data_IF_225271231030
#
_entry.id   IF_225271231030
#
_cell.length_a   1.000
_cell.length_b   1.000
_cell.length_c   1.000
_cell.angle_alpha   90.00
_cell.angle_beta   90.00
_cell.angle_gamma   90.00
#
_symmetry.space_group_name_H-M   'P 1'
#
loop_
_entity.id
_entity.type
_entity.pdbx_description
1 polymer ?
#
# COMPACT_ATOMS: atom_id res chain seq x y z
N UNK A 1 40.46 18.76 44.64
CA UNK A 1 39.24 19.49 43.91
C UNK A 1 39.34 19.56 42.25
N UNK A 2 40.33 19.63 41.46
CA UNK A 2 40.53 19.65 40.27
C UNK A 2 39.75 18.35 39.55
N UNK A 3 40.04 16.80 40.37
CA UNK A 3 39.47 15.87 39.73
C UNK A 3 38.02 15.59 40.04
N UNK A 4 37.77 16.22 40.50
CA UNK A 4 35.99 16.32 41.12
C UNK A 4 35.19 16.21 40.12
N UNK A 5 35.74 17.79 39.14
CA UNK A 5 35.23 18.56 38.58
C UNK A 5 35.13 17.60 37.25
N UNK A 6 36.26 17.58 36.77
CA UNK A 6 36.13 16.62 35.39
C UNK A 6 35.15 15.36 35.50
N UNK A 7 35.11 14.85 36.68
CA UNK A 7 34.33 13.50 36.73
C UNK A 7 32.74 13.80 36.41
N UNK A 8 32.47 14.99 37.01
CA UNK A 8 31.19 15.86 36.52
C UNK A 8 30.94 16.29 35.29
N UNK A 9 32.15 16.60 34.67
CA UNK A 9 32.03 17.09 33.40
C UNK A 9 32.08 15.77 32.02
N UNK A 10 32.91 15.20 32.68
CA UNK A 10 32.71 13.75 31.83
C UNK A 10 31.26 12.71 31.62
N UNK A 11 30.64 13.01 33.03
CA UNK A 11 29.57 12.30 33.08
C UNK A 11 28.24 13.26 32.56
N UNK A 12 28.20 13.84 32.52
CA UNK A 12 27.91 15.65 31.85
C UNK A 12 27.51 14.96 30.14
N UNK A 13 29.10 14.80 29.80
CA UNK A 13 29.26 15.02 28.21
C UNK A 13 28.36 13.20 27.53
N UNK A 14 28.67 11.90 28.85
CA UNK A 14 28.07 11.27 28.32
C UNK A 14 26.31 10.56 28.32
N UNK A 15 25.59 11.70 28.73
CA UNK A 15 24.26 11.93 28.83
C UNK A 15 23.69 12.78 28.04
N UNK A 16 24.87 13.24 27.11
CA UNK A 16 24.13 13.78 25.96
C UNK A 16 23.84 13.19 24.69
N UNK A 17 24.45 12.01 24.48
CA UNK A 17 24.72 11.08 23.10
C UNK A 17 23.75 10.06 23.25
N UNK A 18 22.38 10.30 23.76
CA UNK A 18 20.67 9.30 23.60
C UNK A 18 20.16 10.33 22.86
N UNK A 19 20.12 10.85 22.04
CA UNK A 19 18.68 11.48 20.94
C UNK A 19 18.97 10.43 20.21
N UNK A 20 18.47 9.03 20.37
CA UNK A 20 17.99 8.06 19.05
C UNK A 20 16.79 8.83 18.92
N UNK A 21 17.26 9.39 17.47
CA UNK A 21 15.67 9.91 16.83
C UNK A 21 15.75 8.49 16.09
N UNK A 22 14.09 8.15 16.86
CA UNK A 22 13.64 7.13 16.58
C UNK A 22 13.24 7.63 14.80
N UNK A 23 13.48 7.31 13.80
CA UNK A 23 13.01 7.62 12.55
C UNK A 23 11.92 6.72 12.28
N UNK A 24 10.66 7.06 13.10
CA UNK A 24 9.34 6.29 12.04
C UNK A 24 9.48 5.81 10.72
N UNK A 25 10.01 4.84 10.32
CA UNK A 25 9.79 4.35 8.91
C UNK A 25 8.25 4.01 8.64
N UNK A 26 7.54 5.02 7.93
CA UNK A 26 6.43 5.16 7.47
C UNK A 26 6.31 4.38 6.30
N UNK A 27 6.17 2.68 6.68
CA UNK A 27 5.82 2.12 5.89
C UNK A 27 4.46 2.48 4.81
N UNK A 28 4.56 2.59 3.76
CA UNK A 28 3.50 2.42 2.96
C UNK A 28 3.15 1.19 2.89
N UNK A 29 1.48 1.23 1.92
CA UNK A 29 0.46 0.32 2.19
C UNK A 29 1.27 -0.69 1.42
N UNK A 30 0.76 -2.21 1.75
CA UNK A 30 1.59 -3.25 1.49
C UNK A 30 0.50 -3.69 0.11
N UNK A 31 1.24 -4.37 -0.45
CA UNK A 31 0.18 -5.36 -1.85
C UNK A 31 0.73 -7.00 -1.12
N UNK A 32 -0.32 -7.66 -1.12
CA UNK A 32 -0.43 -9.19 -1.05
C UNK A 32 -0.75 -9.24 -2.61
N UNK A 33 0.16 -10.17 -2.17
CA UNK A 33 -0.26 -11.13 -3.67
C UNK A 33 -0.50 -12.35 -3.60
N UNK A 34 -1.64 -12.92 -3.59
CA UNK A 34 -2.87 -14.03 -3.60
C UNK A 34 -2.83 -14.63 -4.97
N UNK A 35 -1.94 -14.79 -5.98
CA UNK A 35 -2.12 -14.99 -7.38
C UNK A 35 -1.37 -16.63 -7.59
N UNK A 36 -1.59 -17.29 -8.64
CA UNK A 36 -1.81 -18.68 -8.73
C UNK A 36 -0.76 -18.79 -9.83
N UNK A 37 -0.70 -17.73 -11.01
CA UNK A 37 -0.19 -18.11 -12.41
C UNK A 37 0.96 -17.31 -12.13
N UNK A 38 1.75 -17.36 -13.33
CA UNK A 38 2.85 -16.44 -13.87
C UNK A 38 2.48 -15.34 -14.44
N UNK A 39 0.97 -15.05 -15.19
CA UNK A 39 0.53 -13.64 -15.39
C UNK A 39 -0.10 -13.16 -14.36
N UNK A 40 -0.88 -13.83 -13.27
CA UNK A 40 -0.86 -13.03 -11.97
C UNK A 40 0.24 -12.47 -11.14
N UNK A 41 1.10 -13.21 -10.67
CA UNK A 41 2.45 -12.84 -10.50
C UNK A 41 2.90 -11.40 -11.06
N UNK A 42 2.44 -11.34 -12.21
CA UNK A 42 3.44 -10.23 -13.56
C UNK A 42 2.27 -9.35 -13.03
N UNK A 43 1.32 -9.12 -12.68
CA UNK A 43 0.38 -8.75 -12.63
C UNK A 43 0.07 -7.74 -11.42
N UNK A 44 0.25 -8.93 -10.10
CA UNK A 44 0.54 -8.11 -8.80
C UNK A 44 1.91 -7.52 -8.96
N UNK A 45 3.31 -7.91 -9.07
CA UNK A 45 4.38 -7.10 -9.05
C UNK A 45 4.23 -5.45 -9.97
N UNK A 46 3.64 -5.76 -11.23
CA UNK A 46 3.14 -4.40 -11.47
C UNK A 46 2.73 -2.96 -11.07
N UNK A 47 1.54 -4.02 -10.31
CA UNK A 47 0.83 -3.18 -9.42
C UNK A 47 1.21 -2.68 -8.24
N UNK A 48 1.98 -3.16 -7.78
CA UNK A 48 3.05 -2.88 -6.54
C UNK A 48 4.13 -2.06 -6.18
N UNK A 49 4.57 -1.88 -8.22
CA UNK A 49 5.63 -0.63 -8.09
C UNK A 49 4.64 0.75 -8.35
N UNK A 50 3.14 0.68 -8.67
CA UNK A 50 2.98 1.96 -8.77
C UNK A 50 2.25 2.17 -7.58
N UNK A 51 1.91 1.28 -6.72
CA UNK A 51 1.17 1.27 -5.27
C UNK A 51 2.03 1.63 -4.11
N UNK A 52 3.65 1.88 -4.50
CA UNK A 52 4.65 2.72 -3.86
C UNK A 52 4.40 3.71 -4.23
N UNK A 53 4.21 4.26 -5.27
CA UNK A 53 4.40 5.63 -5.84
C UNK A 53 2.96 6.58 -5.75
N UNK A 54 2.47 5.99 -5.17
CA UNK A 54 0.97 6.72 -4.91
C UNK A 54 0.97 7.31 -3.19
N UNK A 55 0.60 8.46 -3.12
CA UNK A 55 0.64 9.01 -1.82
C UNK A 55 -0.44 8.76 -0.92
N UNK A 56 -0.50 8.96 0.20
CA UNK A 56 -1.39 8.58 1.44
C UNK A 56 -1.51 7.02 1.80
N UNK A 57 -1.10 6.07 0.87
CA UNK A 57 -1.24 4.46 1.10
C UNK A 57 -0.91 3.83 2.46
N UNK A 58 -0.10 4.60 3.16
CA UNK A 58 -0.06 4.28 4.71
C UNK A 58 -0.97 3.67 5.18
N UNK A 59 -0.74 2.63 6.04
CA UNK A 59 -1.70 1.97 6.32
C UNK A 59 -2.72 0.36 4.89
N UNK A 60 -2.49 1.30 4.56
CA UNK A 60 -3.96 0.98 3.50
C UNK A 60 -3.49 -0.59 2.86
N UNK A 61 -3.79 -1.66 2.67
CA UNK A 61 -3.52 -2.68 2.02
C UNK A 61 -4.42 -3.14 0.93
N UNK A 62 -3.78 -3.85 0.11
CA UNK A 62 -4.45 -3.94 -1.39
C UNK A 62 -3.86 -5.30 -1.30
N UNK A 63 -5.22 -6.34 -1.89
CA UNK A 63 -4.69 -7.71 -2.13
C UNK A 63 -5.03 -8.08 -3.40
N UNK A 64 -4.53 -8.85 -4.13
CA UNK A 64 -4.11 -9.34 -5.80
C UNK A 64 -5.14 -10.88 -5.37
N UNK A 65 -5.87 -10.94 -5.87
CA UNK A 65 -6.48 -12.57 -5.73
C UNK A 65 -7.08 -13.28 -7.01
N UNK A 66 -6.33 -14.26 -7.01
CA UNK A 66 -6.95 -15.17 -8.52
C UNK A 66 -7.61 -16.31 -8.24
N UNK A 67 -8.34 -16.58 -9.32
CA UNK A 67 -9.79 -17.39 -8.88
C UNK A 67 -9.41 -17.95 -10.24
N UNK A 68 -9.49 -19.72 -10.08
CA UNK A 68 -9.63 -19.98 -11.35
C UNK A 68 -10.79 -20.89 -11.62
N UNK A 69 -11.47 -20.02 -12.78
CA UNK A 69 -12.62 -20.77 -13.06
C UNK A 69 -12.79 -21.82 -14.26
N UNK A 70 -13.55 -22.93 -14.24
CA UNK A 70 -12.89 -24.22 -14.94
C UNK A 70 -13.31 -23.93 -16.03
N UNK A 71 -14.27 -23.27 -16.52
CA UNK A 71 -14.78 -23.09 -18.16
C UNK A 71 -14.34 -21.44 -18.89
N UNK A 72 -13.89 -20.69 -17.77
CA UNK A 72 -13.79 -18.92 -18.02
C UNK A 72 -12.57 -18.62 -18.11
N UNK A 73 -11.72 -19.25 -17.88
CA UNK A 73 -9.71 -18.87 -17.46
C UNK A 73 -9.83 -18.62 -16.02
N UNK A 74 -8.96 -17.69 -15.78
CA UNK A 74 -9.00 -16.96 -14.82
C UNK A 74 -8.84 -15.72 -14.64
N UNK A 75 -10.03 -15.12 -13.55
CA UNK A 75 -10.20 -14.25 -12.61
C UNK A 75 -9.14 -13.68 -12.00
N UNK A 76 -8.78 -12.23 -12.06
CA UNK A 76 -7.98 -11.45 -10.87
C UNK A 76 -8.62 -9.96 -10.36
N UNK A 77 -8.97 -10.43 -9.13
CA UNK A 77 -9.68 -9.61 -8.42
C UNK A 77 -8.38 -8.55 -7.46
N UNK A 78 -8.62 -7.35 -7.72
CA UNK A 78 -8.01 -6.49 -6.69
C UNK A 78 -8.52 -5.95 -6.03
N UNK A 79 -8.15 -5.74 -4.61
CA UNK A 79 -9.31 -5.61 -3.26
C UNK A 79 -8.70 -4.60 -2.64
N UNK A 80 -9.19 -3.80 -2.57
CA UNK A 80 -8.62 -2.57 -1.28
C UNK A 80 -9.94 -2.09 -0.44
N UNK A 81 -9.64 -2.17 0.66
CA UNK A 81 -10.16 -2.12 2.14
C UNK A 81 -11.94 -2.91 1.96
N UNK A 82 -11.36 -4.03 1.45
CA UNK A 82 -12.57 -5.51 1.60
C UNK A 82 -13.66 -5.41 0.54
N UNK A 83 -13.30 -3.62 -0.44
CA UNK A 83 -13.83 -3.98 -1.70
C UNK A 83 -12.87 -4.53 -2.93
N UNK A 84 -14.12 -5.00 -3.75
CA UNK A 84 -13.18 -5.14 -5.08
C UNK A 84 -13.46 -3.87 -5.91
N UNK A 85 -12.02 -3.29 -6.44
CA UNK A 85 -12.22 -2.23 -6.72
C UNK A 85 -11.89 -2.51 -8.62
N UNK A 86 -11.00 -3.66 -8.85
CA UNK A 86 -11.07 -4.01 -10.29
C UNK A 86 -11.07 -5.55 -10.32
N UNK A 87 -11.89 -5.96 -11.69
CA UNK A 87 -11.23 -7.22 -11.67
C UNK A 87 -11.29 -7.56 -12.90
N UNK A 88 -10.45 -8.48 -13.61
CA UNK A 88 -10.20 -8.59 -15.11
C UNK A 88 -10.23 -10.08 -15.25
N UNK A 89 -9.95 -10.59 -16.38
CA UNK A 89 -9.98 -12.54 -16.72
C UNK A 89 -8.41 -12.32 -17.65
N UNK A 90 -7.82 -13.34 -17.27
CA UNK A 90 -6.79 -13.81 -17.93
C UNK A 90 -7.41 -15.16 -18.65
N UNK A 91 -7.73 -15.34 -20.31
CA UNK A 91 -7.60 -15.61 -21.24
C UNK A 91 -6.82 -15.97 -22.49
N UNK A 92 -7.76 -16.98 -23.86
CA UNK A 92 -7.00 -17.13 -24.60
C UNK A 92 -6.97 -15.60 -25.08
N UNK A 93 -7.81 -14.16 -25.63
CA UNK A 93 -8.02 -13.69 -25.84
C UNK A 93 -7.53 -11.83 -25.19
N UNK A 94 -6.02 -12.08 -24.83
CA UNK A 94 -5.71 -11.11 -24.31
C UNK A 94 -5.45 -9.66 -24.36
N UNK A 95 -6.56 -8.52 -23.72
CA UNK A 95 -5.83 -7.47 -23.59
C UNK A 95 -4.39 -7.26 -23.23
N UNK A 96 -2.73 -6.72 -23.45
CA UNK A 96 -2.26 -6.61 -23.55
C UNK A 96 -2.23 -6.53 -21.36
N UNK A 97 -0.77 -6.82 -20.84
CA UNK A 97 -1.04 -6.80 -19.55
C UNK A 97 -1.07 -5.47 -18.96
N UNK A 98 -0.27 -4.97 -19.68
CA UNK A 98 -0.21 -3.19 -19.39
C UNK A 98 -0.92 -2.59 -19.20
N UNK A 99 -1.85 -2.67 -19.98
CA UNK A 99 -3.10 -1.85 -20.37
C UNK A 99 -4.28 -2.63 -18.99
N UNK A 100 -4.22 -3.48 -18.91
CA UNK A 100 -4.95 -4.11 -17.51
C UNK A 100 -4.19 -3.21 -16.29
N UNK A 101 -3.26 -2.99 -15.81
CA UNK A 101 -2.90 -3.06 -14.87
C UNK A 101 -2.53 -1.17 -14.70
N UNK A 102 -2.49 -0.66 -15.80
CA UNK A 102 -3.16 1.00 -15.95
C UNK A 102 -4.48 1.00 -15.46
N UNK A 103 -5.53 0.15 -16.04
CA UNK A 103 -7.03 0.37 -15.50
C UNK A 103 -7.34 -0.28 -14.02
N UNK A 104 -6.33 -0.97 -13.28
CA UNK A 104 -6.11 -1.27 -12.69
C UNK A 104 -5.76 -0.42 -11.24
N UNK A 105 -4.55 0.40 -11.40
CA UNK A 105 -3.97 0.83 -10.94
C UNK A 105 -4.92 2.52 -11.07
N UNK A 106 -5.61 2.83 -12.16
CA UNK A 106 -6.86 4.12 -11.91
C UNK A 106 -7.92 4.11 -10.67
N UNK A 107 -8.37 2.86 -10.90
CA UNK A 107 -9.44 2.34 -10.35
C UNK A 107 -8.34 2.44 -8.60
N UNK A 108 -7.68 2.18 -8.26
CA UNK A 108 -6.59 2.11 -7.01
C UNK A 108 -6.89 3.97 -6.85
N UNK A 109 -6.04 4.43 -7.42
CA UNK A 109 -5.93 6.04 -7.09
C UNK A 109 -7.31 6.18 -6.67
N UNK A 110 -8.45 6.31 -7.40
CA UNK A 110 -9.43 6.61 -7.38
C UNK A 110 -10.29 6.60 -5.59
N UNK A 111 -10.43 4.67 -5.74
CA UNK A 111 -10.02 4.56 -4.14
C UNK A 111 -9.65 5.20 -3.38
N UNK A 112 -8.60 5.32 -3.12
CA UNK A 112 -7.42 5.89 -2.20
C UNK A 112 -8.33 7.27 -2.37
N UNK A 113 -8.26 8.11 -3.28
CA UNK A 113 -9.05 9.62 -3.45
C UNK A 113 -10.48 9.33 -2.55
N UNK A 114 -11.36 8.70 -3.25
CA UNK A 114 -12.60 8.87 -2.45
C UNK A 114 -12.44 8.39 -0.89
N UNK A 115 -11.65 7.34 -0.26
CA UNK A 115 -11.23 7.00 1.46
C UNK A 115 -10.78 8.12 1.86
N UNK A 116 -9.79 8.69 1.27
CA UNK A 116 -8.69 10.21 2.02
C UNK A 116 -9.91 11.68 2.12
N UNK A 117 -10.70 11.65 0.98
CA UNK A 117 -11.75 12.67 1.12
C UNK A 117 -13.07 12.13 2.27
N UNK A 118 -13.70 10.75 2.35
CA UNK A 118 -14.37 10.04 3.31
C UNK A 118 -13.87 10.45 5.08
N UNK A 119 -12.42 10.31 5.01
CA UNK A 119 -11.72 10.69 6.24
C UNK A 119 -11.17 12.00 6.26
N UNK A 120 -11.40 13.21 5.96
CA UNK A 120 -11.11 14.55 6.12
C UNK A 120 -12.53 15.03 6.27
N UNK A 121 -13.52 14.86 5.73
CA UNK A 121 -14.78 15.13 6.17
C UNK A 121 -16.06 14.26 5.91
N UNK A 122 -15.95 13.51 7.65
CA UNK A 122 -16.86 12.39 8.21
C UNK A 122 -18.50 13.00 7.61
N UNK A 123 -18.44 14.27 8.13
CA UNK A 123 -19.64 15.36 8.45
C UNK A 123 -20.48 15.22 6.75
N UNK A 124 -19.50 15.20 5.69
CA UNK A 124 -20.44 15.18 4.40
C UNK A 124 -20.75 13.54 4.03
N UNK A 125 -20.94 12.84 4.74
CA UNK A 125 -21.15 11.35 4.19
C UNK A 125 -22.58 11.15 5.32
N UNK A 126 -23.12 11.90 5.97
CA UNK A 126 -24.57 11.76 6.44
C UNK A 126 -25.50 12.16 6.10
N UNK A 127 -25.48 13.67 4.85
CA UNK A 127 -26.25 14.45 4.12
C UNK A 127 -27.32 13.80 3.05
N UNK A 128 -26.62 12.65 2.52
CA UNK A 128 -27.27 11.86 1.70
C UNK A 128 -28.69 11.30 2.16
N UNK A 129 -29.75 11.89 2.11
CA UNK A 129 -30.91 11.31 2.48
C UNK A 129 -32.27 12.41 1.85
#
# INVERSE_FOLDING_TARGET
MKNFIYKYVLFVWLCCSTMSIAQEIAISGLIIDSTISRQGHDFANQISRFWQEIPNTFGKNVVVKEIILPQAGTQVDVIFDNKIVYRTYFGRRLLPLDEKVNQAVVRLVDAVAQQNIGEEHPDLADDEW
#
